data_IF_847364195596
#
_entry.id   IF_847364195596
#
_cell.length_a   1.000
_cell.length_b   1.000
_cell.length_c   1.000
_cell.angle_alpha   90.00
_cell.angle_beta   90.00
_cell.angle_gamma   90.00
#
_symmetry.space_group_name_H-M   'P 1'
#
loop_
_entity.id
_entity.type
_entity.pdbx_description
1 polymer ?
#
# COMPACT_ATOMS: atom_id res chain seq x y z
N UNK A 1 13.33 3.69 10.98
CA UNK A 1 12.02 2.94 10.38
C UNK A 1 11.33 2.12 11.43
N UNK A 2 10.30 2.18 11.26
CA UNK A 2 9.56 1.05 12.48
C UNK A 2 8.40 -0.49 11.38
N UNK A 3 8.38 -1.13 12.13
CA UNK A 3 7.33 -2.39 12.02
C UNK A 3 5.69 -1.59 11.55
N UNK A 4 4.93 -2.78 10.21
CA UNK A 4 3.98 -2.21 10.34
C UNK A 4 2.97 -2.92 11.58
N UNK A 5 2.34 -2.18 11.94
CA UNK A 5 1.30 -2.90 12.74
C UNK A 5 0.65 -3.85 12.20
N UNK A 6 0.16 -5.10 13.00
CA UNK A 6 -0.29 -6.38 12.06
C UNK A 6 -1.54 -5.94 12.17
N UNK A 7 -2.29 -4.93 12.81
CA UNK A 7 -3.69 -4.85 12.46
C UNK A 7 -4.35 -4.80 10.54
N UNK A 8 -2.71 -3.91 10.58
CA UNK A 8 -2.70 -3.36 8.83
C UNK A 8 -2.11 -3.42 7.63
N UNK A 9 -1.27 -4.89 8.25
CA UNK A 9 -0.78 -5.47 7.58
C UNK A 9 -0.49 -7.07 7.81
N UNK A 10 -0.50 -7.61 6.78
CA UNK A 10 -0.05 -9.42 7.11
C UNK A 10 1.41 -9.67 6.35
N UNK A 11 2.27 -10.24 7.02
CA UNK A 11 3.47 -10.79 7.31
C UNK A 11 4.29 -9.39 7.78
N UNK A 12 5.42 -9.36 7.13
CA UNK A 12 6.52 -8.28 7.55
C UNK A 12 6.79 -7.59 6.72
N UNK A 13 6.42 -6.14 7.09
CA UNK A 13 6.65 -4.96 6.75
C UNK A 13 7.35 -3.64 7.20
N UNK A 14 8.20 -3.09 6.62
CA UNK A 14 8.90 -1.93 7.60
C UNK A 14 8.75 -0.93 6.88
N UNK A 15 8.28 0.26 7.51
CA UNK A 15 8.42 1.69 7.03
C UNK A 15 9.41 2.41 7.41
N UNK A 16 9.81 3.26 6.19
CA UNK A 16 10.83 3.94 6.64
C UNK A 16 10.10 5.50 6.22
N UNK A 17 11.19 6.30 6.42
CA UNK A 17 11.40 7.82 6.26
C UNK A 17 9.92 8.35 5.97
N UNK A 18 8.60 8.55 6.76
CA UNK A 18 7.47 8.93 6.80
C UNK A 18 7.81 10.34 6.88
N UNK A 19 6.88 11.12 6.13
CA UNK A 19 6.82 12.61 5.67
C UNK A 19 5.22 12.91 6.18
N UNK A 20 5.18 14.36 6.73
CA UNK A 20 3.34 14.90 6.53
C UNK A 20 4.04 16.00 6.00
N UNK A 21 3.36 17.24 5.03
CA UNK A 21 3.66 18.15 5.35
C UNK A 21 2.40 19.18 6.21
N UNK A 22 3.20 20.13 6.37
CA UNK A 22 2.63 21.35 6.99
C UNK A 22 1.14 22.01 6.31
N UNK A 23 0.36 22.26 7.25
CA UNK A 23 -0.97 23.23 6.84
C UNK A 23 -0.43 24.06 6.22
N UNK A 24 -0.76 24.67 4.78
CA UNK A 24 -2.12 23.90 4.09
C UNK A 24 -2.24 23.05 3.24
N UNK A 25 -0.86 22.69 2.98
CA UNK A 25 -0.56 21.32 2.01
C UNK A 25 -0.87 19.87 3.07
N UNK A 26 -1.32 18.73 2.17
CA UNK A 26 -2.01 17.62 3.41
C UNK A 26 -1.43 16.27 2.44
N UNK A 27 -0.08 16.44 1.97
CA UNK A 27 0.52 14.87 1.14
C UNK A 27 1.63 14.95 2.24
N UNK A 28 1.20 13.58 2.17
CA UNK A 28 2.17 12.84 3.34
C UNK A 28 2.49 11.48 2.40
N UNK A 29 3.45 10.63 3.34
CA UNK A 29 3.84 9.57 2.47
C UNK A 29 4.93 8.98 3.29
N UNK A 30 5.60 7.66 2.99
CA UNK A 30 6.43 6.64 3.52
C UNK A 30 7.00 5.82 2.18
N UNK A 31 8.72 5.42 2.53
CA UNK A 31 9.16 4.47 1.72
C UNK A 31 8.56 2.92 2.80
N UNK A 32 7.77 2.26 1.60
CA UNK A 32 7.29 0.93 2.31
C UNK A 32 7.73 -0.17 1.83
N UNK A 33 8.60 -1.18 2.68
CA UNK A 33 9.17 -2.68 1.94
C UNK A 33 8.16 -3.77 2.57
N UNK A 34 7.79 -4.75 1.80
CA UNK A 34 7.09 -5.82 1.76
C UNK A 34 7.97 -7.31 1.80
N UNK A 35 7.99 -7.86 2.97
CA UNK A 35 8.48 -8.87 2.31
C UNK A 35 7.81 -10.10 1.46
N UNK A 36 8.36 -11.14 1.04
CA UNK A 36 7.92 -12.01 0.06
C UNK A 36 6.53 -12.63 0.89
N UNK A 37 5.28 -12.22 0.36
CA UNK A 37 3.93 -12.52 0.90
C UNK A 37 3.39 -11.44 1.90
N UNK A 38 3.69 -10.72 1.87
CA UNK A 38 3.48 -9.30 3.14
C UNK A 38 2.40 -8.53 2.29
N UNK A 39 1.64 -7.79 2.73
CA UNK A 39 0.51 -7.40 2.30
C UNK A 39 -0.03 -6.37 3.02
N UNK A 40 -0.55 -5.16 2.71
CA UNK A 40 -1.75 -4.36 3.57
C UNK A 40 -2.73 -5.30 3.80
N UNK A 41 -3.86 -4.56 4.66
CA UNK A 41 -5.34 -5.07 4.86
C UNK A 41 -5.82 -4.26 3.79
N UNK A 42 -6.87 -4.73 2.99
CA UNK A 42 -7.81 -4.10 2.83
C UNK A 42 -7.92 -2.58 3.23
N UNK A 43 -8.03 -1.22 2.36
CA UNK A 43 -7.93 0.20 2.60
C UNK A 43 -8.60 0.85 1.69
N UNK A 44 -9.07 2.16 1.99
CA UNK A 44 -9.35 3.48 1.03
C UNK A 44 -8.86 4.44 1.34
N UNK A 45 -8.11 5.17 -0.05
CA UNK A 45 -7.71 6.88 1.04
C UNK A 45 -8.84 7.69 0.58
N UNK A 46 -9.16 8.96 0.84
CA UNK A 46 -10.16 9.61 0.77
C UNK A 46 -9.74 10.45 -0.44
N UNK A 47 -8.56 10.88 -0.97
CA UNK A 47 -8.24 11.74 -2.09
C UNK A 47 -7.17 10.75 -2.75
N UNK A 48 -7.07 9.37 -2.93
CA UNK A 48 -6.64 8.90 -3.50
C UNK A 48 -5.90 8.57 -3.02
N UNK A 49 -4.03 7.50 -3.76
CA UNK A 49 -3.07 7.27 -3.65
C UNK A 49 -2.08 7.00 -4.81
N UNK A 50 -0.97 7.48 -5.16
CA UNK A 50 0.52 7.11 -5.54
C UNK A 50 0.97 5.96 -5.24
N UNK A 51 1.72 5.34 -5.69
CA UNK A 51 2.55 4.55 -5.74
C UNK A 51 3.67 4.48 -6.40
N UNK A 52 5.33 4.71 -6.30
CA UNK A 52 5.98 4.52 -6.89
C UNK A 52 6.86 3.16 -7.03
N UNK A 53 7.34 2.65 -7.12
CA UNK A 53 7.68 0.97 -7.05
C UNK A 53 9.20 1.74 -7.62
N UNK A 54 9.82 1.07 -6.26
CA UNK A 54 11.82 1.23 -6.28
C UNK A 54 12.68 0.21 -6.57
N UNK A 55 11.73 -1.02 -6.24
CA UNK A 55 12.05 -2.41 -5.92
C UNK A 55 11.73 -3.34 -5.96
N UNK A 56 12.23 -4.43 -6.63
CA UNK A 56 11.34 -6.04 -6.06
C UNK A 56 10.28 -5.97 -6.78
N UNK A 57 9.34 -6.86 -6.73
CA UNK A 57 7.86 -7.44 -7.06
C UNK A 57 7.09 -7.20 -6.28
N UNK A 58 6.27 -6.65 -6.83
CA UNK A 58 4.76 -6.70 -5.82
C UNK A 58 2.96 -6.94 -6.84
N UNK A 59 1.99 -6.93 -6.28
CA UNK A 59 1.11 -7.10 -6.87
C UNK A 59 0.10 -5.68 -5.89
N UNK A 60 -0.65 -5.01 -6.88
CA UNK A 60 -1.89 -4.27 -6.38
C UNK A 60 -2.84 -4.94 -6.68
N UNK A 61 -4.14 -4.72 -6.38
CA UNK A 61 -5.54 -5.59 -6.56
C UNK A 61 -6.66 -4.21 -5.93
N UNK A 62 -7.37 -3.96 -6.95
CA UNK A 62 -8.70 -3.35 -6.83
C UNK A 62 -9.73 -4.55 -6.20
N UNK A 63 -10.83 -3.89 -5.09
CA UNK A 63 -11.98 -4.69 -4.82
C UNK A 63 -12.57 -5.30 -6.44
N UNK A 64 -12.63 -6.63 -6.64
CA UNK A 64 -13.51 -7.04 -7.40
C UNK A 64 -12.85 -7.54 -9.26
N UNK A 65 -12.12 -7.04 -9.08
CA UNK A 65 -10.70 -7.01 -10.00
C UNK A 65 -9.95 -7.42 -9.97
N UNK A 66 -9.34 -7.76 -11.12
CA UNK A 66 -8.01 -9.10 -11.10
C UNK A 66 -6.66 -8.35 -10.54
N UNK A 67 -6.01 -9.24 -9.87
CA UNK A 67 -4.40 -8.45 -9.21
C UNK A 67 -3.76 -7.91 -10.52
N UNK A 68 -3.27 -6.71 -10.23
CA UNK A 68 -2.32 -5.97 -11.08
C UNK A 68 -0.65 -6.90 -10.56
N UNK A 69 0.41 -7.19 -11.50
CA UNK A 69 1.47 -7.29 -11.11
C UNK A 69 2.26 -5.36 -11.35
N UNK A 70 3.28 -5.31 -10.07
CA UNK A 70 3.88 -3.83 -10.31
C UNK A 70 5.62 -3.96 -10.00
N UNK A 71 6.25 -3.51 -10.63
CA UNK A 71 7.62 -3.61 -11.06
C UNK A 71 8.46 -2.17 -10.55
N UNK A 72 9.82 -2.07 -10.84
CA UNK A 72 10.09 -1.08 -9.99
C UNK A 72 10.42 -0.16 -11.49
N UNK A 73 10.15 1.31 -11.19
CA UNK A 73 9.65 2.48 -12.40
C UNK A 73 8.12 2.10 -12.75
N UNK A 74 7.23 1.86 -12.19
CA UNK A 74 5.82 1.67 -13.03
C UNK A 74 5.38 2.42 -11.40
N UNK A 75 4.24 3.53 -11.78
CA UNK A 75 3.63 4.70 -11.34
C UNK A 75 2.19 3.73 -10.98
N UNK A 76 1.55 3.40 -9.65
CA UNK A 76 0.25 2.76 -9.59
C UNK A 76 -0.85 4.59 -8.97
N UNK A 77 -1.68 4.72 -9.82
CA UNK A 77 -2.51 5.56 -9.14
C UNK A 77 -3.65 4.82 -8.87
N UNK A 78 -3.99 4.93 -7.27
CA UNK A 78 -5.58 4.16 -6.92
C UNK A 78 -6.50 5.41 -6.68
N UNK A 79 -7.71 5.56 -7.46
CA UNK A 79 -8.34 6.83 -7.04
C UNK A 79 -9.07 6.70 -5.55
N UNK A 80 -9.59 7.95 -5.20
CA UNK A 80 -10.31 7.88 -4.35
C UNK A 80 -11.46 7.17 -3.87
N UNK A 81 -11.42 6.89 -2.62
CA UNK A 81 -12.79 5.85 -2.11
C UNK A 81 -12.25 4.38 -2.96
N UNK A 82 -11.55 3.86 -3.47
CA UNK A 82 -11.41 2.62 -4.05
C UNK A 82 -10.90 1.97 -3.18
N UNK A 83 -11.10 0.67 -2.68
CA UNK A 83 -11.27 -0.41 -1.94
C UNK A 83 -10.05 -1.15 -2.28
N UNK A 84 -8.48 -1.71 -1.99
CA UNK A 84 -7.88 -1.50 -2.32
C UNK A 84 -6.29 -2.92 -1.52
N UNK A 85 -5.63 -3.40 -1.91
CA UNK A 85 -4.96 -3.47 -1.28
C UNK A 85 -3.12 -3.76 -1.78
N UNK A 86 -2.08 -3.98 -1.20
CA UNK A 86 -1.10 -4.01 -2.17
C UNK A 86 0.01 -4.59 -1.02
N UNK A 87 1.31 -5.44 -2.26
CA UNK A 87 2.34 -5.76 -1.29
C UNK A 87 3.49 -6.54 -2.07
N UNK A 88 3.94 -7.16 -1.60
CA UNK A 88 5.16 -8.19 -2.32
C UNK A 88 4.24 -9.44 -3.04
N UNK A 89 4.71 -9.66 -4.13
CA UNK A 89 4.61 -11.13 -4.36
C UNK A 89 4.71 -12.57 -3.58
N UNK A 90 4.78 -13.39 -3.81
CA UNK A 90 4.85 -14.51 -2.85
C UNK A 90 6.73 -15.10 -2.70
N UNK A 91 7.16 -14.69 -3.67
CA UNK A 91 8.21 -15.14 -3.69
C UNK A 91 9.86 -14.02 -3.48
N UNK A 92 8.99 -12.70 -3.79
CA UNK A 92 9.84 -11.28 -4.11
C UNK A 92 9.74 -10.55 -3.29
N UNK A 93 10.32 -9.90 -2.30
CA UNK A 93 10.05 -8.32 -1.60
C UNK A 93 9.73 -7.42 -2.87
N UNK A 94 9.41 -6.13 -2.68
CA UNK A 94 8.73 -5.21 -2.90
C UNK A 94 9.04 -4.33 -1.82
N UNK A 95 9.70 -3.16 -2.74
CA UNK A 95 9.57 -2.12 -2.21
C UNK A 95 8.57 -0.34 -2.66
N UNK A 96 8.51 0.58 -2.49
CA UNK A 96 7.84 1.29 -3.07
C UNK A 96 7.61 2.72 -2.00
N UNK A 97 7.27 3.69 -2.51
CA UNK A 97 7.16 5.36 -1.89
C UNK A 97 5.52 5.18 -1.88
N UNK A 98 4.98 5.23 -1.18
CA UNK A 98 3.40 5.42 -0.67
C UNK A 98 2.94 7.70 -0.84
N UNK A 99 2.11 7.80 -1.48
CA UNK A 99 1.96 8.91 -1.08
C UNK A 99 0.55 9.16 -1.19
N UNK A 100 0.22 9.75 -0.52
CA UNK A 100 -1.77 10.21 -0.34
C UNK A 100 -1.70 11.75 0.48
N UNK A 101 -2.91 12.10 0.26
CA UNK A 101 -3.80 13.39 0.86
C UNK A 101 -4.54 13.00 2.25
N UNK A 102 -3.66 13.83 3.08
CA UNK A 102 -4.82 13.65 4.12
C UNK A 102 -6.47 14.51 3.98
N UNK A 103 -7.88 13.82 4.38
CA UNK A 103 -8.84 14.82 4.49
C UNK A 103 -9.29 14.57 5.82
N UNK A 104 -9.86 15.29 6.58
CA UNK A 104 -10.13 15.54 7.57
C UNK A 104 -9.22 14.70 9.03
N UNK A 105 -8.13 14.73 9.29
CA UNK A 105 -6.68 14.34 9.77
C UNK A 105 -6.72 13.23 9.74
N UNK A 106 -7.04 12.35 8.37
CA UNK A 106 -6.61 10.73 7.97
C UNK A 106 -6.68 10.97 6.62
N UNK A 107 -5.30 10.05 6.20
CA UNK A 107 -4.86 10.34 4.99
C UNK A 107 -5.66 8.07 4.42
N UNK A 108 -6.51 7.68 5.27
CA UNK A 108 -6.42 5.91 5.33
C UNK A 108 -7.60 5.70 6.08
N UNK A 109 -8.35 4.62 5.79
CA UNK A 109 -9.65 4.16 6.52
C UNK A 109 -9.18 2.53 5.87
N UNK A 110 -8.82 2.02 7.53
CA UNK A 110 -8.36 1.01 7.12
C UNK A 110 -9.70 -0.42 7.17
N UNK A 111 -9.50 -1.61 6.66
CA UNK A 111 -11.22 -2.35 6.94
C UNK A 111 -9.90 -3.81 7.19
N UNK A 112 -10.57 -4.95 6.23
CA UNK A 112 -10.22 -6.29 7.11
C UNK A 112 -9.10 -6.96 5.89
N UNK A 113 -8.30 -7.93 6.68
CA UNK A 113 -7.42 -8.61 6.05
C UNK A 113 -7.76 -9.08 4.98
N UNK A 114 -6.56 -9.20 4.01
CA UNK A 114 -6.61 -9.56 2.49
C UNK A 114 -6.31 -11.17 3.20
N UNK A 115 -6.99 -12.21 2.94
CA UNK A 115 -7.34 -13.79 3.31
C UNK A 115 -6.79 -14.59 2.16
N UNK A 116 -5.68 -15.18 2.82
CA UNK A 116 -4.83 -16.09 1.95
C UNK A 116 -5.57 -16.59 0.65
N UNK A 117 -7.02 -17.02 0.65
CA UNK A 117 -7.66 -16.91 -0.74
C UNK A 117 -8.08 -16.11 -1.68
N UNK A 118 -7.84 -14.84 -1.00
CA UNK A 118 -7.75 -13.52 -1.68
C UNK A 118 -6.37 -13.33 -2.32
N UNK A 119 -5.38 -13.36 -1.64
CA UNK A 119 -3.81 -13.43 -2.18
C UNK A 119 -3.51 -14.28 -3.21
N UNK A 120 -3.74 -15.67 -2.96
CA UNK A 120 -3.59 -16.58 -3.99
C UNK A 120 -4.37 -16.59 -5.35
N UNK A 121 -5.39 -16.55 -5.06
CA UNK A 121 -6.11 -15.97 -6.47
C UNK A 121 -5.60 -14.78 -7.39
N UNK A 122 -5.60 -15.22 -8.77
CA UNK A 122 -5.14 -14.24 -9.93
C UNK A 122 -5.60 -13.30 -10.24
#
# INVERSE_FOLDING_TARGET
SVVGAAEYFTGKVRIDAPFQADAPARVGGATVTFEPGARTAWHTHPLGQTLIVTAGAGRVQEWGKPAQQIRPGDIVWIPPGVKHWHGANANVAMTHIAIAESQDGAPVTWLEQVSEAQYAAE
#
